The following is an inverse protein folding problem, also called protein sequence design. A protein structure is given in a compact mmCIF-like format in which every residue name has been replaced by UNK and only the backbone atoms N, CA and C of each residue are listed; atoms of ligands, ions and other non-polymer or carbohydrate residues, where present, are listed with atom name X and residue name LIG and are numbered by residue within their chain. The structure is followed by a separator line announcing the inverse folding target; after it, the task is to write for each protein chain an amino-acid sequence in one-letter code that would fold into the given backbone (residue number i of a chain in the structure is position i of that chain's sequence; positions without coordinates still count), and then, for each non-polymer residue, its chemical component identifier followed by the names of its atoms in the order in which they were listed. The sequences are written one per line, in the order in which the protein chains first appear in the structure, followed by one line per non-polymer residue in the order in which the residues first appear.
data_IF_994146020414
#
_entry.id   IF_994146020414
#
_cell.length_a   1.000
_cell.length_b   1.000
_cell.length_c   1.000
_cell.angle_alpha   90.00
_cell.angle_beta   90.00
_cell.angle_gamma   90.00
#
_symmetry.space_group_name_H-M   'P 1'
#
loop_
_entity.id
_entity.type
_entity.pdbx_description
1 polymer ?
#
# COMPACT_ATOMS: atom_id res chain seq x y z
N UNK A 1 2.73 -0.65 0.15
CA UNK A 1 2.24 0.95 -1.02
C UNK A 1 3.32 1.96 -0.13
N UNK A 2 2.27 2.42 0.87
CA UNK A 2 2.17 4.05 1.07
C UNK A 2 4.12 4.64 0.87
N UNK A 3 4.74 3.97 1.00
CA UNK A 3 6.44 4.19 1.25
C UNK A 3 6.79 4.45 -0.27
N UNK A 4 6.36 3.58 -1.09
CA UNK A 4 6.22 3.21 -2.78
C UNK A 4 5.68 4.84 -3.66
N UNK A 5 4.92 5.12 -2.80
CA UNK A 5 3.94 6.03 -3.70
C UNK A 5 4.61 7.29 -2.81
N UNK A 6 5.05 7.31 -1.56
CA UNK A 6 5.76 8.78 -1.34
C UNK A 6 6.75 9.12 -2.10
N UNK A 7 7.91 7.78 -2.61
CA UNK A 7 9.44 7.40 -2.92
C UNK A 7 9.10 8.12 -4.67
N UNK A 8 7.71 7.88 -4.94
CA UNK A 8 7.44 8.36 -6.87
C UNK A 8 7.07 9.75 -6.34
N UNK A 9 6.29 10.11 -5.74
CA UNK A 9 6.06 11.80 -5.54
C UNK A 9 7.29 12.32 -5.29
N UNK A 10 8.40 11.88 -4.52
CA UNK A 10 9.58 12.76 -3.87
C UNK A 10 10.95 11.90 -4.95
N UNK A 11 11.09 12.93 -5.46
CA UNK A 11 12.67 12.34 -6.86
C UNK A 11 13.83 12.26 -5.91
N UNK A 12 14.63 11.08 -6.50
CA UNK A 12 15.70 10.79 -5.71
C UNK A 12 15.50 9.07 -5.02
N UNK A 13 14.66 8.56 -4.30
CA UNK A 13 14.66 7.45 -3.53
C UNK A 13 14.15 6.28 -3.86
N UNK A 14 15.01 5.96 -5.07
CA UNK A 14 14.95 4.78 -5.87
C UNK A 14 15.33 3.45 -5.13
N UNK A 15 16.18 3.68 -3.61
CA UNK A 15 16.59 2.69 -2.65
C UNK A 15 15.19 2.49 -1.81
N UNK A 16 14.04 3.48 -1.56
CA UNK A 16 13.65 3.43 -0.90
C UNK A 16 12.39 2.52 -1.82
N UNK A 17 12.39 2.74 -2.66
CA UNK A 17 11.14 2.20 -3.87
C UNK A 17 11.54 0.31 -3.58
N UNK A 18 13.07 -0.15 -3.32
CA UNK A 18 13.05 -1.38 -4.21
C UNK A 18 12.88 -2.12 -3.00
N UNK A 19 13.70 -1.81 -1.76
CA UNK A 19 13.22 -2.15 -0.37
C UNK A 19 11.74 -2.68 -0.08
N UNK A 20 11.02 -1.19 -0.39
CA UNK A 20 9.54 -1.55 -0.03
C UNK A 20 8.70 -2.49 -1.08
N UNK A 21 9.28 -2.45 -2.57
CA UNK A 21 8.88 -3.29 -3.46
C UNK A 21 9.17 -4.25 -3.38
N UNK A 22 10.24 -5.01 -2.80
CA UNK A 22 11.14 -6.31 -1.94
C UNK A 22 10.19 -6.64 -0.68
N UNK A 23 9.57 -6.04 -0.08
CA UNK A 23 8.56 -6.40 1.01
C UNK A 23 7.33 -6.67 0.91
N UNK A 24 6.73 -5.80 -0.59
CA UNK A 24 5.19 -5.96 -0.40
C UNK A 24 5.28 -7.13 -1.27
N UNK A 25 6.23 -8.13 -1.86
CA UNK A 25 6.21 -9.32 -2.65
C UNK A 25 6.20 -10.10 -1.36
N UNK A 26 7.00 -10.17 -0.37
CA UNK A 26 6.97 -11.16 1.13
C UNK A 26 5.15 -10.89 1.94
N UNK A 27 5.29 -9.81 2.04
CA UNK A 27 3.90 -9.40 2.35
C UNK A 27 2.75 -10.39 1.72
N UNK A 28 3.13 -9.72 0.50
CA UNK A 28 1.72 -10.69 -0.10
C UNK A 28 1.90 -12.29 -0.26
N UNK A 29 3.26 -12.61 -0.24
CA UNK A 29 3.38 -14.11 -0.01
C UNK A 29 2.57 -14.49 1.67
N UNK A 30 3.14 -13.96 2.67
CA UNK A 30 2.75 -14.28 3.93
C UNK A 30 1.06 -13.61 3.73
N UNK A 31 0.26 -12.94 3.49
CA UNK A 31 -0.82 -12.82 3.48
C UNK A 31 -1.62 -13.96 2.52
N UNK A 32 -0.98 -14.07 1.48
CA UNK A 32 -1.66 -15.57 0.75
C UNK A 32 -2.11 -16.78 1.28
N UNK A 33 -0.71 -17.22 1.90
CA UNK A 33 -0.35 -18.14 3.22
C UNK A 33 -1.62 -17.98 3.91
N UNK A 34 -1.15 -17.30 4.74
CA UNK A 34 -2.41 -17.00 5.55
C UNK A 34 -3.82 -17.04 5.44
N UNK A 35 -4.38 -16.35 4.33
CA UNK A 35 -5.70 -16.56 3.80
C UNK A 35 -5.79 -18.41 3.24
N UNK A 36 -4.85 -18.97 2.62
CA UNK A 36 -4.73 -20.35 2.30
C UNK A 36 -5.33 -21.25 3.87
N UNK A 37 -4.34 -21.02 5.05
CA UNK A 37 -4.60 -21.79 5.71
C UNK A 37 -5.02 -21.32 7.03
N UNK A 38 -5.85 -20.56 7.01
CA UNK A 38 -6.65 -19.58 8.39
C UNK A 38 -8.02 -20.40 8.28
N UNK A 39 -8.33 -20.09 9.56
CA UNK A 39 -9.77 -20.64 9.67
C UNK A 39 -10.88 -19.54 8.94
N UNK A 40 -12.18 -19.93 8.82
CA UNK A 40 -13.08 -19.69 7.76
C UNK A 40 -13.30 -18.15 7.99
N UNK A 41 -13.41 -17.66 9.46
CA UNK A 41 -13.90 -16.68 10.11
C UNK A 41 -12.91 -15.89 10.02
N UNK A 42 -11.53 -15.95 10.09
CA UNK A 42 -10.56 -15.10 10.76
C UNK A 42 -9.57 -14.81 8.90
N UNK A 43 -9.93 -15.79 8.25
CA UNK A 43 -9.69 -15.43 6.68
C UNK A 43 -11.09 -14.63 6.15
N UNK A 44 -12.20 -14.48 6.52
CA UNK A 44 -13.05 -13.32 5.93
C UNK A 44 -12.89 -11.88 6.41
N UNK A 45 -12.11 -12.10 7.64
CA UNK A 45 -12.04 -10.62 8.63
C UNK A 45 -10.54 -10.30 7.75
N UNK A 46 -9.73 -10.77 7.88
CA UNK A 46 -8.21 -10.60 7.07
C UNK A 46 -8.35 -10.05 5.86
N UNK A 47 -9.42 -10.89 4.91
CA UNK A 47 -9.78 -10.29 3.59
C UNK A 47 -10.29 -8.71 3.70
N UNK A 48 -11.45 -8.38 4.19
CA UNK A 48 -11.96 -7.41 4.51
C UNK A 48 -10.91 -6.47 5.04
N UNK A 49 -9.87 -6.69 5.74
CA UNK A 49 -9.06 -5.30 6.11
C UNK A 49 -8.15 -5.46 4.76
N UNK A 50 -7.71 -6.54 4.43
CA UNK A 50 -6.42 -6.15 3.45
C UNK A 50 -7.60 -5.59 2.14
N UNK A 51 -8.63 -5.35 2.18
CA UNK A 51 -9.22 -4.54 1.15
C UNK A 51 -9.87 -3.16 1.28
N UNK A 52 -10.55 -3.28 2.54
CA UNK A 52 -10.43 -1.94 3.35
C UNK A 52 -8.99 -1.05 3.50
N UNK A 53 -7.81 -1.45 3.60
CA UNK A 53 -6.27 -0.55 4.00
C UNK A 53 -6.02 -0.60 2.50
N UNK A 54 -5.72 -1.88 1.68
CA UNK A 54 -4.62 -1.78 0.61
C UNK A 54 -5.45 -1.15 -0.40
N UNK A 55 -6.66 -1.35 -0.74
CA UNK A 55 -7.38 -1.09 -1.73
C UNK A 55 -8.32 0.66 -1.27
N UNK A 56 -9.34 0.44 -0.59
CA UNK A 56 -10.15 1.68 -0.49
C UNK A 56 -9.12 2.75 0.28
N UNK A 57 -8.65 2.57 1.49
CA UNK A 57 -7.72 2.95 2.23
C UNK A 57 -6.40 4.12 0.98
N UNK A 58 -5.61 3.17 0.84
CA UNK A 58 -4.65 3.83 -0.24
C UNK A 58 -5.03 4.64 -1.45
N UNK A 59 -6.10 3.83 -1.76
CA UNK A 59 -6.95 4.39 -3.10
C UNK A 59 -7.83 6.06 -2.73
N UNK A 60 -7.83 6.00 -1.81
CA UNK A 60 -8.38 7.29 -0.53
C UNK A 60 -7.10 8.04 -1.08
N UNK A 61 -6.39 7.57 0.02
CA UNK A 61 -4.58 8.55 0.03
C UNK A 61 -4.57 8.82 -1.49
N UNK A 62 -4.00 8.20 -2.61
CA UNK A 62 -3.94 8.72 -3.58
C UNK A 62 -4.43 9.34 -4.41
N UNK A 63 -5.89 9.48 -4.26
CA UNK A 63 -7.04 10.32 -5.07
C UNK A 63 -7.12 11.74 -4.74
N UNK A 64 -7.04 11.61 -2.93
CA UNK A 64 -6.58 13.12 -2.20
C UNK A 64 -5.29 14.00 -2.21
N UNK A 65 -4.36 12.60 -2.27
CA UNK A 65 -3.22 13.46 -2.63
C UNK A 65 -3.02 14.34 -4.26
N UNK A 66 -3.36 13.11 -5.14
CA UNK A 66 -3.48 13.70 -6.54
C UNK A 66 -4.80 14.69 -6.65
N UNK A 67 -5.72 15.28 -6.07
CA UNK A 67 -6.88 16.18 -6.33
C UNK A 67 -6.89 17.03 -5.44
N UNK A 68 -6.65 17.04 -4.09
CA UNK A 68 -6.27 18.37 -3.19
C UNK A 68 -5.26 18.94 -2.89
N UNK A 69 -3.95 18.13 -3.42
CA UNK A 69 -2.61 18.70 -3.28
C UNK A 69 -1.98 19.25 -4.60
N UNK A 70 -1.97 20.11 -5.46
CA UNK A 70 -1.80 20.67 -6.25
C UNK A 70 -0.40 21.89 -6.91
N UNK A 71 0.39 21.76 -6.96
CA UNK A 71 1.43 22.40 -7.66
C UNK A 71 2.48 22.70 -6.08
N UNK A 72 2.50 24.58 -5.97
CA UNK A 72 3.54 24.51 -5.06
C UNK A 72 3.18 23.86 -3.33
N UNK A 73 1.66 23.43 -3.09
CA UNK A 73 1.03 23.12 -1.56
C UNK A 73 1.95 21.61 -1.88
N UNK A 74 2.81 20.64 -2.95
CA UNK A 74 3.18 19.40 -2.73
C UNK A 74 4.62 19.78 -2.50
N UNK A 75 5.18 18.76 -1.68
CA UNK A 75 6.32 18.55 -0.63
C UNK A 75 7.02 17.69 -1.41
N UNK A 76 7.93 17.71 -2.77
CA UNK A 76 8.78 17.34 -3.88
C UNK A 76 9.70 16.93 -3.53
#
# INVERSE_FOLDING_TARGET
MLWIFYALVKTGEGLLISINAAGCVIETVYIVMYLVYAPRKAKIFTAKIVVLLNIAGFGLIFLLTLFAFHGETRVV
#
